data_IF_976990562889
#
_entry.id   IF_976990562889
#
_cell.length_a   1.000
_cell.length_b   1.000
_cell.length_c   1.000
_cell.angle_alpha   90.00
_cell.angle_beta   90.00
_cell.angle_gamma   90.00
#
_symmetry.space_group_name_H-M   'P 1'
#
loop_
_entity.id
_entity.type
_entity.pdbx_description
1 polymer ?
#
# COMPACT_ATOMS: atom_id res chain seq x y z
N UNK A 1 -29.21 9.17 -27.25
CA UNK A 1 -28.93 7.84 -26.86
C UNK A 1 -27.46 8.15 -25.92
N UNK A 2 -26.32 9.03 -26.84
CA UNK A 2 -24.59 9.09 -26.17
C UNK A 2 -24.77 9.74 -24.67
N UNK A 3 -25.93 10.84 -24.48
CA UNK A 3 -25.65 12.00 -23.52
C UNK A 3 -26.23 10.63 -22.26
N UNK A 4 -27.69 10.07 -22.64
CA UNK A 4 -27.60 8.94 -21.39
C UNK A 4 -27.18 8.19 -20.75
N UNK A 5 -25.55 7.40 -21.94
CA UNK A 5 -24.78 6.59 -21.14
C UNK A 5 -23.98 7.03 -20.96
N UNK A 6 -23.40 8.72 -21.00
CA UNK A 6 -22.38 9.18 -20.19
C UNK A 6 -23.20 10.15 -18.53
N UNK A 7 -24.73 10.15 -18.47
CA UNK A 7 -24.90 10.15 -17.19
C UNK A 7 -24.76 9.05 -16.30
N UNK A 8 -25.34 7.86 -16.94
CA UNK A 8 -25.31 6.69 -16.12
C UNK A 8 -23.42 6.36 -15.89
N UNK A 9 -22.56 6.84 -16.38
CA UNK A 9 -21.51 6.36 -15.88
C UNK A 9 -20.97 7.18 -15.05
N UNK A 10 -21.20 8.43 -15.08
CA UNK A 10 -20.91 9.40 -13.96
C UNK A 10 -21.79 9.67 -12.69
N UNK A 11 -22.91 8.84 -12.54
CA UNK A 11 -23.74 8.57 -11.67
C UNK A 11 -23.35 7.09 -10.75
N UNK A 12 -22.55 6.42 -11.67
CA UNK A 12 -22.21 5.07 -11.13
C UNK A 12 -20.55 5.44 -10.70
N UNK A 13 -19.84 6.50 -11.12
CA UNK A 13 -18.54 6.81 -10.60
C UNK A 13 -18.63 7.84 -8.74
N UNK A 14 -20.00 8.68 -9.09
CA UNK A 14 -19.55 9.35 -7.79
C UNK A 14 -20.49 8.51 -6.82
N UNK A 15 -21.53 7.40 -7.39
CA UNK A 15 -21.70 6.71 -6.28
C UNK A 15 -20.83 5.60 -5.55
N UNK A 16 -19.45 5.01 -6.24
CA UNK A 16 -18.41 4.53 -6.31
C UNK A 16 -17.87 4.94 -4.94
N UNK A 17 -17.66 6.35 -5.80
CA UNK A 17 -16.49 7.45 -4.65
C UNK A 17 -16.98 7.33 -2.88
N UNK A 18 -18.48 7.81 -3.61
CA UNK A 18 -19.81 7.85 -2.22
C UNK A 18 -19.20 6.58 -1.64
N UNK A 19 -19.72 5.44 -1.77
CA UNK A 19 -19.11 4.22 -1.21
C UNK A 19 -18.14 4.39 -0.79
N UNK A 20 -16.61 4.25 -1.32
CA UNK A 20 -15.20 3.86 -0.30
C UNK A 20 -15.10 5.12 0.31
N UNK A 21 -15.74 6.47 0.77
CA UNK A 21 -15.33 7.30 1.39
C UNK A 21 -16.32 7.59 2.32
N UNK A 22 -17.96 6.82 2.57
CA UNK A 22 -18.79 6.71 3.42
C UNK A 22 -17.82 5.45 4.23
N UNK A 23 -17.38 4.34 3.35
CA UNK A 23 -17.00 3.41 4.30
C UNK A 23 -15.47 3.36 5.10
N UNK A 24 -14.43 4.56 4.73
CA UNK A 24 -13.82 5.40 5.42
C UNK A 24 -13.89 5.83 6.38
N UNK A 25 -15.12 6.80 6.16
CA UNK A 25 -15.34 7.18 7.45
C UNK A 25 -16.28 6.43 8.79
N UNK A 26 -16.97 5.06 8.28
CA UNK A 26 -17.51 4.20 9.12
C UNK A 26 -16.62 3.43 9.99
N UNK A 27 -15.37 3.11 9.10
CA UNK A 27 -14.29 2.58 10.06
C UNK A 27 -13.40 3.56 10.97
N UNK A 28 -13.56 4.46 10.28
CA UNK A 28 -12.82 5.61 11.42
C UNK A 28 -13.48 6.16 12.88
N UNK A 29 -14.89 5.73 12.80
CA UNK A 29 -16.03 5.59 13.36
C UNK A 29 -15.99 4.60 14.55
N UNK A 30 -15.71 3.29 13.66
CA UNK A 30 -15.70 2.34 14.18
C UNK A 30 -14.50 1.24 15.35
N UNK A 31 -13.40 2.13 14.93
CA UNK A 31 -12.15 2.50 15.44
C UNK A 31 -11.77 2.77 16.88
N UNK A 32 -12.42 4.30 16.46
CA UNK A 32 -12.42 5.17 17.60
C UNK A 32 -13.70 4.83 18.81
N UNK A 33 -14.51 4.34 18.36
CA UNK A 33 -15.44 3.62 19.78
C UNK A 33 -14.33 2.68 20.40
N UNK A 34 -13.88 1.61 19.39
CA UNK A 34 -13.03 0.78 20.28
C UNK A 34 -11.94 1.06 21.01
N UNK A 35 -11.91 2.02 20.45
CA UNK A 35 -10.15 2.75 21.20
C UNK A 35 -10.68 3.27 22.46
N UNK A 36 -12.10 4.05 22.37
CA UNK A 36 -12.96 4.99 23.80
C UNK A 36 -13.45 3.34 24.73
N UNK A 37 -13.88 2.35 24.65
CA UNK A 37 -13.76 1.30 25.00
C UNK A 37 -12.96 0.85 25.64
N UNK A 38 -11.34 0.97 25.53
CA UNK A 38 -10.34 0.82 26.31
C UNK A 38 -10.25 1.24 27.91
N UNK A 39 -10.40 1.11 29.08
CA UNK A 39 -10.12 1.65 30.45
C UNK A 39 -8.83 2.60 29.96
N UNK A 40 -8.93 4.13 30.31
CA UNK A 40 -7.93 4.85 30.39
C UNK A 40 -6.65 4.51 31.25
N UNK A 41 -5.24 4.23 31.38
CA UNK A 41 -4.61 4.22 32.18
C UNK A 41 -4.70 5.78 32.78
N UNK A 42 -4.94 6.07 34.13
CA UNK A 42 -5.31 6.96 34.66
C UNK A 42 -3.84 7.82 34.71
N UNK A 43 -3.64 8.42 33.93
CA UNK A 43 -2.19 9.31 34.15
C UNK A 43 -2.71 10.31 34.61
N UNK A 44 -2.53 10.92 36.12
CA UNK A 44 -2.73 12.66 35.91
C UNK A 44 -2.57 13.95 35.06
N UNK A 45 -3.79 14.41 34.14
CA UNK A 45 -3.51 15.29 33.51
C UNK A 45 -2.54 16.43 33.67
N UNK A 46 -1.37 16.52 33.00
CA UNK A 46 -0.29 17.80 32.80
C UNK A 46 -1.29 19.14 32.99
N UNK A 47 -1.20 20.20 33.79
CA UNK A 47 -1.80 21.57 33.24
C UNK A 47 -1.19 21.82 31.75
N UNK A 48 -2.14 22.29 31.21
CA UNK A 48 -1.73 23.06 29.63
C UNK A 48 -0.31 24.15 30.04
N UNK A 49 0.54 24.06 29.59
CA UNK A 49 1.93 25.21 29.27
C UNK A 49 1.05 25.99 28.51
N UNK A 50 1.83 27.44 28.83
CA UNK A 50 1.28 28.73 27.86
C UNK A 50 1.60 28.82 26.40
N UNK A 51 2.40 27.32 25.50
CA UNK A 51 2.19 27.37 24.17
C UNK A 51 1.24 26.29 23.79
N UNK A 52 -0.02 25.95 24.45
CA UNK A 52 -0.90 25.17 23.80
C UNK A 52 -2.26 26.17 23.43
N UNK A 53 -1.87 27.29 24.44
CA UNK A 53 -3.52 28.43 24.61
C UNK A 53 -2.54 29.36 22.58
N UNK A 54 -1.46 29.30 22.67
CA UNK A 54 -0.81 30.06 21.52
C UNK A 54 -1.14 29.50 20.30
N UNK A 55 -1.12 27.94 20.69
CA UNK A 55 -1.25 26.66 19.45
C UNK A 55 -2.45 26.71 18.89
N UNK A 56 -3.94 26.86 19.84
CA UNK A 56 -5.22 27.20 19.29
C UNK A 56 -5.28 28.56 19.31
N UNK A 57 -5.14 29.79 19.71
CA UNK A 57 -5.39 31.05 19.12
C UNK A 57 -4.84 30.64 17.22
N UNK A 58 -3.16 30.58 17.22
CA UNK A 58 -2.89 30.49 15.64
C UNK A 58 -3.89 29.82 14.88
N UNK A 59 -4.91 28.49 14.36
CA UNK A 59 -5.64 28.04 14.53
C UNK A 59 -6.86 28.69 13.85
N UNK A 60 -7.44 29.51 14.97
CA UNK A 60 -9.01 30.25 14.87
C UNK A 60 -8.25 31.66 13.91
N UNK A 61 -7.31 31.92 13.80
CA UNK A 61 -7.25 33.47 13.27
C UNK A 61 -6.40 32.64 11.25
N UNK A 62 -6.09 31.47 11.15
CA UNK A 62 -6.55 31.27 10.13
C UNK A 62 -7.31 30.43 9.13
N UNK A 63 -8.54 29.99 9.68
CA UNK A 63 -10.22 30.12 9.65
C UNK A 63 -10.64 31.01 8.99
N UNK A 64 -10.13 32.33 9.28
CA UNK A 64 -10.88 33.34 9.58
C UNK A 64 -10.55 34.92 8.12
N UNK A 65 -9.43 34.34 7.22
CA UNK A 65 -9.37 34.56 5.86
C UNK A 65 -8.76 35.55 5.44
N UNK A 66 -7.74 35.87 6.47
CA UNK A 66 -6.58 36.90 5.83
C UNK A 66 -5.41 36.70 5.31
N UNK A 67 -5.11 36.46 3.71
CA UNK A 67 -4.05 35.72 2.88
C UNK A 67 -2.57 36.02 3.23
N UNK A 68 -1.55 34.98 3.11
CA UNK A 68 -0.44 34.59 3.59
C UNK A 68 -0.16 34.13 2.18
N UNK A 69 0.69 35.10 1.12
CA UNK A 69 1.24 34.50 0.20
C UNK A 69 2.46 33.86 0.64
N UNK A 70 2.77 32.50 0.27
CA UNK A 70 3.74 31.70 0.42
C UNK A 70 4.60 31.97 -0.36
N UNK A 71 5.33 32.21 -0.79
CA UNK A 71 6.42 32.54 -2.47
C UNK A 71 7.51 30.78 -2.54
N UNK A 72 7.19 30.14 -2.92
CA UNK A 72 8.03 28.86 -2.71
C UNK A 72 9.39 29.33 -3.06
N UNK A 73 10.57 28.19 -2.45
CA UNK A 73 12.07 28.13 -2.47
C UNK A 73 12.31 28.26 -4.06
N UNK A 74 13.37 28.84 -3.97
CA UNK A 74 14.07 28.93 -5.74
C UNK A 74 14.94 27.15 -5.65
N UNK A 75 14.86 26.60 -6.67
CA UNK A 75 15.64 25.31 -6.83
C UNK A 75 16.73 25.47 -6.98
N UNK A 76 17.58 25.00 -5.74
CA UNK A 76 19.00 24.79 -5.79
C UNK A 76 19.62 23.87 -7.08
N UNK A 77 21.03 24.36 -7.18
CA UNK A 77 21.85 23.89 -8.63
C UNK A 77 22.11 22.37 -8.57
N UNK A 78 22.43 22.23 -9.77
CA UNK A 78 22.26 20.21 -10.18
C UNK A 78 23.67 20.57 -10.10
N UNK A 79 23.67 19.45 -8.89
CA UNK A 79 25.24 18.82 -8.54
C UNK A 79 25.29 17.40 -9.64
N UNK A 80 26.58 17.05 -10.59
CA UNK A 80 26.92 15.92 -11.62
C UNK A 80 26.89 14.98 -10.86
N UNK A 81 26.61 13.63 -11.82
CA UNK A 81 26.78 12.31 -11.34
C UNK A 81 28.43 12.15 -11.45
N UNK A 82 29.23 11.38 -10.32
CA UNK A 82 30.06 10.67 -10.00
C UNK A 82 29.93 9.37 -10.12
N UNK A 83 30.26 8.99 -11.70
CA UNK A 83 30.62 7.24 -12.19
C UNK A 83 31.13 6.24 -10.91
N UNK A 84 30.60 5.73 -10.39
CA UNK A 84 31.40 4.50 -9.32
C UNK A 84 30.99 3.12 -9.62
N UNK A 85 31.06 2.67 -11.04
CA UNK A 85 30.79 1.27 -11.83
C UNK A 85 30.70 -0.13 -10.54
N UNK A 86 29.74 -0.78 -9.98
CA UNK A 86 30.06 -2.15 -9.76
C UNK A 86 28.50 -3.21 -10.87
N UNK A 87 29.33 -3.82 -11.34
CA UNK A 87 28.49 -4.73 -12.09
C UNK A 87 26.91 -5.39 -11.37
N UNK A 88 25.78 -5.30 -11.54
CA UNK A 88 25.03 -6.09 -11.56
C UNK A 88 24.39 -7.01 -12.60
N UNK A 89 24.01 -8.27 -12.14
CA UNK A 89 23.48 -9.44 -13.20
C UNK A 89 22.73 -8.67 -14.21
N UNK A 90 22.33 -9.24 -15.46
CA UNK A 90 21.64 -8.65 -16.51
C UNK A 90 20.31 -9.58 -16.26
N UNK A 91 19.41 -8.83 -15.76
CA UNK A 91 17.67 -9.13 -15.35
C UNK A 91 17.43 -8.98 -16.96
N UNK A 92 16.72 -9.11 -17.70
CA UNK A 92 16.61 -8.95 -19.29
C UNK A 92 15.21 -8.22 -18.61
N UNK A 93 15.13 -6.62 -19.65
CA UNK A 93 14.35 -6.01 -19.69
C UNK A 93 13.10 -6.53 -20.94
N UNK A 94 11.70 -6.42 -20.28
CA UNK A 94 10.71 -6.61 -21.12
C UNK A 94 10.45 -5.21 -21.52
N UNK A 95 10.26 -4.79 -23.01
CA UNK A 95 10.02 -3.59 -23.27
C UNK A 95 9.01 -3.55 -23.66
N UNK A 96 8.24 -2.10 -22.50
CA UNK A 96 7.38 -1.57 -23.33
C UNK A 96 6.08 -1.01 -22.99
N UNK A 97 6.22 0.56 -22.91
CA UNK A 97 6.01 2.19 -22.91
C UNK A 97 6.32 2.64 -21.63
N UNK A 98 7.48 3.18 -21.93
CA UNK A 98 8.08 4.58 -21.86
C UNK A 98 7.26 5.68 -20.54
N UNK A 99 8.36 5.85 -19.34
CA UNK A 99 8.17 7.28 -18.35
C UNK A 99 7.21 7.23 -17.46
N UNK A 100 7.46 5.92 -16.67
CA UNK A 100 6.46 5.98 -15.34
C UNK A 100 7.49 6.94 -14.16
N UNK A 101 7.51 8.43 -14.18
CA UNK A 101 8.24 9.16 -13.12
C UNK A 101 7.47 7.95 -12.36
N UNK A 102 8.29 8.21 -11.25
CA UNK A 102 8.20 7.58 -9.54
C UNK A 102 7.26 8.23 -8.79
N UNK A 103 5.84 7.66 -9.28
CA UNK A 103 5.06 8.13 -8.50
C UNK A 103 4.71 7.78 -7.21
N UNK A 104 4.56 8.57 -6.42
CA UNK A 104 4.86 8.43 -4.85
C UNK A 104 3.39 7.37 -4.75
N UNK A 105 3.27 6.71 -4.55
CA UNK A 105 1.99 5.38 -4.12
C UNK A 105 1.29 5.91 -3.42
N UNK A 106 -0.16 6.49 -3.52
CA UNK A 106 -0.82 7.31 -2.95
C UNK A 106 -1.15 6.14 -1.64
N UNK A 107 -1.19 5.08 -0.80
CA UNK A 107 -0.93 4.15 -0.22
C UNK A 107 -0.33 4.74 1.04
N UNK A 108 0.72 4.84 0.93
CA UNK A 108 1.74 5.30 2.39
C UNK A 108 2.19 4.23 2.34
N UNK A 109 2.09 3.16 1.64
CA UNK A 109 3.20 1.46 2.32
C UNK A 109 4.38 2.26 1.72
N UNK A 110 5.62 1.17 1.88
CA UNK A 110 7.08 1.07 1.64
C UNK A 110 7.13 0.79 -0.36
N UNK A 111 7.95 1.83 -0.73
CA UNK A 111 8.33 1.41 -2.20
C UNK A 111 9.03 0.58 -2.74
N UNK A 112 9.01 0.02 -3.98
CA UNK A 112 9.59 -0.85 -4.34
C UNK A 112 11.50 -0.95 -3.98
N UNK A 113 12.19 0.70 -3.91
CA UNK A 113 13.44 0.68 -3.38
C UNK A 113 13.74 -0.03 -2.36
N UNK A 114 12.76 0.59 -1.14
CA UNK A 114 12.28 -0.04 0.16
C UNK A 114 12.03 -1.60 0.26
N UNK A 115 11.50 -2.12 -0.60
CA UNK A 115 11.28 -3.62 -0.88
C UNK A 115 12.54 -4.28 -0.79
N UNK A 116 13.11 -4.09 -2.44
CA UNK A 116 14.31 -4.72 -2.86
C UNK A 116 15.59 -4.82 -1.37
N UNK A 117 15.66 -3.63 -0.98
CA UNK A 117 16.70 -3.40 0.01
C UNK A 117 16.47 -4.35 1.21
N UNK A 118 14.88 -3.98 1.94
CA UNK A 118 14.71 -5.17 2.93
C UNK A 118 14.60 -6.35 2.26
N UNK A 119 14.22 -7.04 1.16
CA UNK A 119 14.13 -8.46 0.90
C UNK A 119 15.92 -8.88 0.89
N UNK A 120 16.83 -8.02 0.50
CA UNK A 120 18.17 -8.44 0.48
C UNK A 120 18.36 -8.51 2.04
N UNK A 121 18.38 -7.14 3.15
CA UNK A 121 18.51 -6.89 4.29
C UNK A 121 18.31 -8.33 5.43
N UNK A 122 16.56 -9.17 5.02
CA UNK A 122 16.45 -10.13 5.39
C UNK A 122 17.33 -11.79 4.61
N UNK A 123 17.11 -11.41 3.74
CA UNK A 123 18.46 -12.75 3.06
C UNK A 123 19.56 -12.83 3.64
N UNK A 124 20.47 -11.81 3.96
CA UNK A 124 21.72 -11.67 4.72
C UNK A 124 21.29 -12.44 6.36
N UNK A 125 20.28 -11.71 6.93
CA UNK A 125 19.91 -12.10 8.30
C UNK A 125 19.59 -13.43 8.67
N UNK A 126 18.79 -14.04 7.58
CA UNK A 126 18.65 -15.28 7.68
C UNK A 126 19.73 -16.56 7.29
N UNK A 127 20.15 -16.02 6.46
CA UNK A 127 21.79 -16.78 6.10
C UNK A 127 22.50 -17.01 7.33
N UNK A 128 22.80 -15.81 8.30
CA UNK A 128 23.68 -15.61 9.41
C UNK A 128 23.22 -16.14 10.72
N UNK A 129 21.98 -15.81 10.65
CA UNK A 129 21.12 -16.12 12.02
C UNK A 129 20.31 -17.38 12.20
N UNK A 130 19.79 -17.67 10.48
CA UNK A 130 18.24 -18.36 10.29
C UNK A 130 17.18 -17.72 10.32
N UNK A 131 16.28 -18.90 11.14
CA UNK A 131 14.44 -17.73 10.80
C UNK A 131 14.17 -18.24 9.76
N UNK A 132 13.07 -18.21 9.79
CA UNK A 132 11.65 -18.43 8.58
C UNK A 132 11.08 -17.12 7.80
N UNK A 133 11.58 -17.17 6.88
CA UNK A 133 10.82 -15.24 5.82
C UNK A 133 10.03 -16.02 4.89
N UNK A 134 8.56 -15.89 4.72
CA UNK A 134 8.15 -15.78 4.00
C UNK A 134 7.82 -14.60 2.97
N UNK A 135 8.03 -14.39 1.54
CA UNK A 135 7.74 -13.49 0.66
C UNK A 135 6.27 -13.81 0.10
N UNK A 136 5.20 -13.18 0.01
CA UNK A 136 4.10 -12.80 -0.35
C UNK A 136 4.27 -12.02 -1.81
N UNK A 137 3.55 -12.29 -3.05
CA UNK A 137 3.38 -11.28 -3.85
C UNK A 137 1.85 -11.20 -4.47
N UNK A 138 1.30 -9.98 -4.10
CA UNK A 138 -0.11 -10.22 -4.44
C UNK A 138 -0.02 -9.10 -5.35
N UNK A 139 -1.57 -9.28 -6.46
CA UNK A 139 -1.83 -8.31 -7.73
C UNK A 139 -3.33 -8.43 -7.66
N UNK A 140 -4.04 -6.95 -8.14
CA UNK A 140 -5.04 -6.87 -8.30
C UNK A 140 -5.69 -7.18 -9.60
N UNK A 141 -5.98 -8.54 -10.13
CA UNK A 141 -6.49 -8.80 -11.05
C UNK A 141 -7.56 -7.68 -12.10
N UNK A 142 -7.39 -7.74 -13.22
CA UNK A 142 -8.43 -7.03 -14.32
C UNK A 142 -8.48 -4.91 -13.79
N UNK A 143 -8.00 -4.72 -13.09
CA UNK A 143 -7.61 -3.18 -12.97
C UNK A 143 -7.34 -2.37 -14.10
N UNK A 144 -6.87 -2.78 -15.01
CA UNK A 144 -6.63 -1.64 -16.38
C UNK A 144 -8.03 -2.15 -16.66
N UNK A 145 -8.89 -3.03 -17.10
CA UNK A 145 -10.14 -2.80 -17.33
C UNK A 145 -11.10 -1.72 -16.57
N UNK A 146 -10.66 -1.57 -15.29
CA UNK A 146 -11.45 -0.47 -14.15
C UNK A 146 -11.16 0.52 -14.43
N UNK A 147 -9.81 0.74 -14.66
CA UNK A 147 -9.39 2.17 -14.94
C UNK A 147 -9.99 2.60 -16.71
N UNK A 148 -9.82 1.64 -17.76
CA UNK A 148 -10.68 2.50 -19.06
C UNK A 148 -11.63 2.64 -18.83
N UNK A 149 -12.55 1.68 -18.00
CA UNK A 149 -13.94 2.07 -17.41
C UNK A 149 -14.45 3.20 -16.79
N UNK A 150 -13.97 3.70 -15.70
CA UNK A 150 -13.77 4.19 -14.75
C UNK A 150 -13.35 5.68 -14.50
N UNK A 151 -11.65 5.17 -15.13
CA UNK A 151 -10.90 6.24 -14.91
C UNK A 151 -9.97 5.47 -14.14
N UNK A 152 -8.56 6.48 -14.39
CA UNK A 152 -7.65 6.18 -13.45
C UNK A 152 -7.22 6.70 -11.87
N UNK A 153 -8.17 7.50 -12.05
CA UNK A 153 -8.34 8.04 -10.54
C UNK A 153 -8.93 7.16 -10.15
N UNK A 154 -9.88 6.75 -10.31
CA UNK A 154 -10.62 5.35 -9.76
C UNK A 154 -10.17 4.46 -9.54
N UNK A 155 -9.42 3.43 -10.61
CA UNK A 155 -8.10 2.62 -9.97
C UNK A 155 -7.38 2.93 -9.33
N UNK A 156 -6.94 4.09 -9.15
CA UNK A 156 -5.51 4.35 -7.79
C UNK A 156 -6.00 4.48 -6.54
N UNK A 157 -7.50 5.23 -6.37
CA UNK A 157 -8.20 5.08 -5.18
C UNK A 157 -8.61 3.39 -4.66
N UNK A 158 -8.96 2.17 -5.83
CA UNK A 158 -9.16 1.07 -5.50
C UNK A 158 -7.70 0.60 -4.60
N UNK A 159 -6.71 0.50 -5.66
CA UNK A 159 -5.54 0.19 -5.32
C UNK A 159 -4.93 0.78 -3.69
N UNK A 160 -5.03 2.17 -3.68
CA UNK A 160 -5.11 2.69 -2.61
C UNK A 160 -5.73 1.95 -1.13
N UNK A 161 -6.99 1.49 -1.27
CA UNK A 161 -7.88 1.15 -0.32
C UNK A 161 -7.74 -0.57 -0.25
N UNK A 162 -7.28 -1.22 -1.28
CA UNK A 162 -6.81 -2.62 -1.52
C UNK A 162 -5.64 -2.78 -0.62
N UNK A 163 -4.69 -2.37 -0.60
CA UNK A 163 -2.86 -1.84 -0.36
C UNK A 163 -3.50 -1.65 1.70
N UNK A 164 -4.15 -0.34 1.54
CA UNK A 164 -4.98 -0.20 3.53
C UNK A 164 -4.97 -1.29 4.04
N UNK A 165 -6.19 -2.26 3.30
CA UNK A 165 -6.82 -3.43 3.77
C UNK A 165 -5.54 -4.58 4.45
N UNK A 166 -4.72 -4.92 3.34
CA UNK A 166 -3.15 -5.82 3.30
C UNK A 166 -2.79 -5.25 4.41
N UNK A 167 -2.61 -3.72 4.91
CA UNK A 167 -1.31 -3.31 5.62
C UNK A 167 -2.76 -3.30 7.08
N UNK A 168 -3.54 -3.48 7.04
CA UNK A 168 -4.43 -3.33 8.23
C UNK A 168 -4.49 -5.59 9.08
N UNK A 169 -3.83 -6.27 8.34
CA UNK A 169 -3.18 -7.65 8.44
C UNK A 169 -2.42 -7.98 8.72
N UNK A 170 -1.37 -6.55 8.03
CA UNK A 170 0.04 -6.63 8.38
C UNK A 170 0.82 -6.68 9.55
N UNK A 171 1.55 -7.34 10.68
CA UNK A 171 2.16 -6.79 11.60
C UNK A 171 3.25 -5.81 11.51
N UNK A 172 3.37 -5.42 12.38
CA UNK A 172 4.21 -4.25 13.19
C UNK A 172 5.58 -4.93 12.23
N UNK A 173 5.96 -6.26 12.72
CA UNK A 173 7.24 -6.64 11.97
C UNK A 173 7.58 -6.93 11.30
N UNK A 174 6.32 -7.16 10.01
CA UNK A 174 6.59 -7.55 8.24
C UNK A 174 6.44 -6.32 8.12
N UNK A 175 7.06 -6.68 6.79
CA UNK A 175 7.33 -5.34 5.68
C UNK A 175 6.00 -5.47 4.69
N UNK A 176 5.24 -4.24 4.05
CA UNK A 176 4.47 -4.75 2.81
C UNK A 176 4.77 -3.41 2.31
N UNK A 177 4.96 -3.10 1.10
CA UNK A 177 5.64 -2.49 -0.21
C UNK A 177 4.48 -2.32 -1.43
N UNK A 178 4.23 -1.24 -1.62
CA UNK A 178 3.51 -1.42 -3.18
C UNK A 178 4.78 -1.38 -4.50
N UNK A 179 4.61 -2.48 -5.04
CA UNK A 179 5.60 -2.73 -6.35
C UNK A 179 4.99 -1.67 -7.50
N UNK A 180 4.03 -1.38 -7.36
CA UNK A 180 3.39 -0.34 -8.75
C UNK A 180 2.39 -1.22 -9.58
N UNK A 181 1.54 -0.80 -10.03
CA UNK A 181 0.28 -1.22 -10.89
C UNK A 181 -0.53 -2.15 -10.16
N UNK A 182 -0.96 -1.48 -9.18
CA UNK A 182 -1.78 -2.47 -8.35
C UNK A 182 -1.20 -3.84 -7.36
N UNK A 183 0.26 -4.27 -7.38
CA UNK A 183 0.61 -5.56 -7.17
C UNK A 183 1.45 -4.25 -5.59
N UNK A 184 1.55 -5.81 -4.83
CA UNK A 184 1.86 -5.51 -3.25
C UNK A 184 3.22 -6.64 -3.01
N UNK A 185 4.31 -5.98 -2.08
CA UNK A 185 4.69 -7.64 -1.82
C UNK A 185 4.84 -7.49 -0.49
N UNK A 186 4.78 -8.80 0.51
CA UNK A 186 5.10 -8.58 1.51
C UNK A 186 6.19 -9.49 2.45
N UNK A 187 6.80 -8.93 3.04
CA UNK A 187 7.70 -9.68 4.04
C UNK A 187 7.28 -10.33 5.50
N UNK A 188 6.89 -11.58 5.53
CA UNK A 188 6.84 -11.98 6.94
C UNK A 188 8.00 -12.82 7.76
N UNK A 189 8.30 -12.00 8.50
CA UNK A 189 9.36 -12.09 9.33
C UNK A 189 9.27 -13.24 10.24
N UNK A 190 10.02 -14.28 10.59
CA UNK A 190 9.78 -15.44 11.22
C UNK A 190 8.69 -16.16 11.07
N UNK A 191 8.23 -16.32 10.09
CA UNK A 191 7.09 -16.70 9.65
C UNK A 191 7.79 -17.61 8.31
N UNK A 192 6.91 -19.45 8.73
CA UNK A 192 7.24 -20.19 7.91
C UNK A 192 5.86 -20.12 6.95
N UNK A 193 6.06 -21.00 5.64
CA UNK A 193 5.28 -21.10 4.49
C UNK A 193 3.87 -21.44 5.02
N UNK A 194 3.86 -22.62 5.95
CA UNK A 194 2.06 -23.31 6.75
C UNK A 194 1.46 -21.67 7.50
N UNK A 195 2.35 -21.14 8.53
CA UNK A 195 1.99 -19.31 9.27
C UNK A 195 1.55 -18.62 7.97
N UNK A 196 2.47 -18.42 7.24
CA UNK A 196 2.14 -17.58 5.78
C UNK A 196 0.35 -17.86 5.22
N UNK A 197 0.31 -19.26 5.07
CA UNK A 197 -1.22 -19.41 4.63
C UNK A 197 -2.34 -18.38 5.70
N UNK A 198 -2.20 -18.77 6.94
CA UNK A 198 -3.06 -17.70 7.76
C UNK A 198 -3.16 -16.18 7.39
N UNK A 199 -2.15 -15.65 7.38
CA UNK A 199 -2.01 -14.15 6.78
C UNK A 199 -2.86 -14.10 5.29
N UNK A 200 -2.42 -14.74 3.95
CA UNK A 200 -3.16 -14.98 2.96
C UNK A 200 -4.37 -14.88 3.35
N UNK A 201 -5.18 -15.97 3.87
CA UNK A 201 -6.10 -15.97 3.86
C UNK A 201 -7.22 -15.07 4.76
N UNK A 202 -6.56 -14.51 5.43
CA UNK A 202 -7.36 -13.09 5.77
C UNK A 202 -6.99 -11.63 5.53
N UNK A 203 -5.96 -11.84 4.35
CA UNK A 203 -6.18 -10.54 3.25
C UNK A 203 -6.98 -10.74 2.71
N UNK A 204 -6.81 -12.22 1.79
CA UNK A 204 -8.26 -12.54 1.05
C UNK A 204 -9.44 -12.36 1.50
N UNK A 205 -10.15 -12.77 2.77
CA UNK A 205 -11.12 -12.80 3.51
C UNK A 205 -11.21 -11.18 3.38
N UNK A 206 -10.73 -10.03 3.80
CA UNK A 206 -10.91 -8.60 4.22
C UNK A 206 -10.81 -8.58 3.00
N UNK A 207 -10.11 -8.22 2.08
CA UNK A 207 -10.27 -7.78 0.39
C UNK A 207 -11.51 -7.93 -0.56
N UNK A 208 -11.56 -9.61 -0.56
CA UNK A 208 -13.12 -9.76 -1.28
C UNK A 208 -14.26 -9.32 -0.57
N UNK A 209 -13.96 -9.09 0.63
CA UNK A 209 -15.66 -8.78 1.26
C UNK A 209 -15.44 -7.40 1.32
N UNK A 210 -14.59 -6.35 1.39
CA UNK A 210 -14.63 -4.74 0.76
C UNK A 210 -14.85 -5.18 -0.46
N UNK A 211 -14.47 -5.76 -1.77
CA UNK A 211 -14.62 -5.67 -3.04
C UNK A 211 -16.29 -5.54 -3.41
N UNK A 212 -16.63 -7.03 -2.88
CA UNK A 212 -17.95 -7.00 -2.99
C UNK A 212 -18.72 -5.85 -2.33
N UNK A 213 -18.51 -5.46 -1.34
CA UNK A 213 -19.06 -4.62 -0.16
C UNK A 213 -19.67 -2.84 -1.49
N UNK A 214 -17.88 -2.82 -2.07
CA UNK A 214 -18.34 -1.57 -3.04
C UNK A 214 -18.29 -2.11 -4.71
N UNK A 215 -19.39 -3.42 -4.78
CA UNK A 215 -20.15 -3.84 -5.92
C UNK A 215 -19.32 -3.81 -7.42
N UNK A 216 -17.52 -4.50 -6.55
CA UNK A 216 -16.52 -4.32 -7.62
C UNK A 216 -16.43 -5.80 -7.94
N UNK A 217 -16.11 -6.09 -9.42
CA UNK A 217 -15.91 -7.82 -9.79
C UNK A 217 -14.55 -7.91 -9.82
N UNK A 218 -13.05 -7.20 -9.02
CA UNK A 218 -11.70 -7.43 -8.96
C UNK A 218 -11.77 -8.72 -8.00
N UNK A 219 -10.49 -9.15 -8.37
CA UNK A 219 -10.10 -10.16 -7.65
C UNK A 219 -8.80 -9.89 -6.93
N UNK A 220 -8.58 -10.55 -6.26
CA UNK A 220 -7.02 -10.47 -5.25
C UNK A 220 -6.09 -11.83 -5.91
N UNK A 221 -5.35 -11.54 -6.66
CA UNK A 221 -4.33 -12.78 -7.08
C UNK A 221 -3.08 -12.69 -6.03
N UNK A 222 -2.59 -13.90 -5.38
CA UNK A 222 -1.72 -13.88 -3.93
C UNK A 222 -1.01 -15.56 -4.11
N UNK A 223 0.36 -15.40 -4.56
CA UNK A 223 1.38 -16.69 -4.22
C UNK A 223 2.28 -16.05 -3.13
N UNK A 224 3.22 -16.76 -2.25
CA UNK A 224 3.70 -16.73 -1.27
C UNK A 224 4.63 -18.15 -1.26
N UNK A 225 5.88 -18.07 -0.98
CA UNK A 225 6.79 -19.06 -0.46
C UNK A 225 8.18 -18.43 0.25
N UNK A 226 8.15 -19.67 1.03
CA UNK A 226 9.68 -19.68 1.73
C UNK A 226 10.71 -19.72 1.26
N UNK A 227 11.96 -19.80 1.61
CA UNK A 227 13.37 -19.42 1.30
C UNK A 227 13.68 -21.47 0.69
N UNK A 228 13.82 -21.61 0.33
CA UNK A 228 14.20 -23.16 0.05
C UNK A 228 15.18 -23.11 1.56
N UNK A 229 15.36 -24.98 1.70
CA UNK A 229 16.55 -25.11 2.92
C UNK A 229 17.81 -24.84 2.26
N UNK A 230 18.70 -23.75 2.87
CA UNK A 230 19.73 -22.88 2.63
C UNK A 230 20.01 -21.90 1.60
N UNK A 231 18.67 -21.65 0.82
CA UNK A 231 18.27 -20.64 0.29
C UNK A 231 17.86 -19.33 0.64
N UNK A 232 18.30 -18.19 0.04
CA UNK A 232 18.09 -17.26 0.07
C UNK A 232 16.85 -16.64 -0.16
N UNK A 233 16.12 -15.57 0.92
CA UNK A 233 15.07 -15.09 0.49
C UNK A 233 14.69 -14.38 -0.39
N UNK A 234 15.67 -13.79 -1.46
CA UNK A 234 15.25 -13.38 -2.48
C UNK A 234 14.78 -14.53 -3.75
N UNK A 235 15.33 -15.60 -3.13
CA UNK A 235 14.85 -16.67 -4.29
C UNK A 235 13.42 -16.95 -4.12
N UNK A 236 12.93 -16.63 -2.88
CA UNK A 236 11.50 -17.23 -2.38
C UNK A 236 10.45 -15.99 -2.71
N UNK A 237 10.98 -15.15 -3.41
CA UNK A 237 9.81 -14.09 -4.11
C UNK A 237 9.92 -14.14 -5.74
N UNK A 238 10.69 -14.92 -6.16
CA UNK A 238 10.74 -15.77 -7.72
C UNK A 238 9.96 -16.74 -7.38
N UNK A 239 9.94 -17.65 -6.65
CA UNK A 239 9.02 -18.56 -6.46
C UNK A 239 7.40 -17.98 -6.23
N UNK A 240 7.17 -17.21 -5.05
CA UNK A 240 6.20 -16.64 -4.82
C UNK A 240 5.30 -15.71 -5.99
N UNK A 241 6.03 -15.18 -6.88
CA UNK A 241 5.92 -14.32 -8.08
C UNK A 241 5.70 -15.47 -9.44
N UNK A 242 6.15 -16.70 -9.36
CA UNK A 242 5.32 -18.18 -10.36
C UNK A 242 3.93 -18.34 -9.88
N UNK A 243 4.10 -18.90 -8.78
CA UNK A 243 2.60 -19.15 -7.55
C UNK A 243 1.65 -17.93 -8.02
N UNK A 244 1.77 -16.39 -8.12
CA UNK A 244 0.65 -15.71 -8.56
C UNK A 244 0.10 -16.00 -9.81
N UNK A 245 1.28 -16.00 -10.79
CA UNK A 245 1.09 -16.25 -12.23
C UNK A 245 -0.29 -17.37 -12.65
N UNK A 246 0.06 -18.50 -11.56
CA UNK A 246 -0.30 -20.03 -11.88
C UNK A 246 -1.84 -19.44 -11.07
N UNK A 247 -2.35 -18.54 -10.26
CA UNK A 247 -3.10 -18.07 -9.26
C UNK A 247 -3.93 -17.05 -9.92
N UNK A 248 -3.16 -16.49 -10.63
CA UNK A 248 -4.79 -15.28 -11.48
C UNK A 248 -4.50 -16.21 -13.10
N UNK A 249 -4.37 -17.05 -13.71
CA UNK A 249 -4.38 -17.91 -14.61
C UNK A 249 -5.42 -19.21 -14.88
N UNK A 250 -6.02 -18.85 -13.45
CA UNK A 250 -7.01 -19.90 -13.03
C UNK A 250 -8.47 -19.45 -12.69
#
# INVERSE_FOLDING_TARGET
MLLAVLGLAVLTNIALVGVIQYQNVRRRRARSLAQAERPLPTRPMPEPDDEDAQAAAAIEAFISGDGIQVQPPAPAPAAAPRELAHRAPDVQEVPGRADRRRRRDPVGLADLETWERTLGAESERAARFGGSTTVVIAEISRLDGLADRLGQGVADQVVAEVGRQMASETRAADLIAALGGGRFGVLLVETDEKNAAGYVNRVRSVVDGWLQNAGLTLSLSIGWASPPEGGQVAAAAAIAQQRLRDAAGG
#
